data_IF_103979705184
#
_entry.id   IF_103979705184
#
_cell.length_a   1.000
_cell.length_b   1.000
_cell.length_c   1.000
_cell.angle_alpha   90.00
_cell.angle_beta   90.00
_cell.angle_gamma   90.00
#
_symmetry.space_group_name_H-M   'P 1'
#
loop_
_entity.id
_entity.type
_entity.pdbx_description
1 polymer ?
#
# COMPACT_ATOMS: atom_id res chain seq x y z
N UNK A 1 -1.16 -15.60 3.03
CA UNK A 1 -1.14 -14.19 3.93
C UNK A 1 -0.15 -13.33 3.71
N UNK A 2 -0.48 -12.04 3.70
CA UNK A 2 1.04 -11.33 3.20
C UNK A 2 2.01 -10.84 4.26
N UNK A 3 3.12 -11.15 4.72
CA UNK A 3 3.47 -10.98 5.08
C UNK A 3 4.42 -9.01 5.44
N UNK A 4 4.63 -8.62 3.70
CA UNK A 4 5.04 -7.77 3.37
C UNK A 4 4.45 -7.05 2.39
N UNK A 5 3.76 -5.87 2.52
CA UNK A 5 3.15 -4.81 1.29
C UNK A 5 3.93 -3.86 0.94
N UNK A 6 4.21 -3.31 0.06
CA UNK A 6 4.71 -1.90 -0.75
C UNK A 6 3.76 -1.44 -1.50
N UNK A 7 3.79 -0.01 -1.23
CA UNK A 7 2.54 0.96 -2.02
C UNK A 7 3.60 2.11 -2.21
N UNK A 8 3.22 2.47 -3.47
CA UNK A 8 3.86 3.80 -4.33
C UNK A 8 2.44 4.66 -4.21
N UNK A 9 2.93 5.91 -3.87
CA UNK A 9 1.79 6.98 -3.73
C UNK A 9 1.37 7.11 -5.34
N UNK A 10 0.69 7.39 -5.82
CA UNK A 10 -0.02 7.54 -7.33
C UNK A 10 0.84 8.94 -8.22
N UNK A 11 0.26 10.24 -7.29
CA UNK A 11 0.55 11.51 -7.74
C UNK A 11 1.60 11.90 -7.01
N UNK A 12 1.52 12.26 -5.21
CA UNK A 12 2.46 12.93 -4.45
C UNK A 12 2.91 11.63 -4.12
N UNK A 13 4.35 12.35 -3.28
CA UNK A 13 5.23 11.73 -2.09
C UNK A 13 4.45 11.85 -0.85
N UNK A 14 3.95 10.97 0.00
CA UNK A 14 3.45 10.74 1.17
C UNK A 14 4.32 10.51 2.64
N UNK A 15 4.73 10.86 3.62
CA UNK A 15 4.98 10.68 4.60
C UNK A 15 3.76 10.12 5.69
N UNK A 16 3.50 8.95 5.74
CA UNK A 16 2.04 8.60 6.62
C UNK A 16 2.62 7.88 7.69
N UNK A 17 3.07 8.42 8.82
CA UNK A 17 3.37 8.98 9.90
C UNK A 17 2.73 7.13 10.99
N UNK A 18 1.10 6.81 10.75
CA UNK A 18 1.00 5.71 11.21
C UNK A 18 0.52 4.53 10.14
N UNK A 19 1.73 3.69 9.51
CA UNK A 19 1.34 2.25 9.07
C UNK A 19 0.84 1.74 9.84
N UNK A 20 0.48 1.25 10.99
CA UNK A 20 -0.05 0.51 11.65
C UNK A 20 -1.58 1.03 11.32
N UNK A 21 -1.83 1.68 11.64
CA UNK A 21 -3.69 2.01 11.49
C UNK A 21 -4.28 2.03 10.25
N UNK A 22 -3.34 1.81 9.64
CA UNK A 22 -3.72 1.15 7.64
C UNK A 22 -3.65 -0.16 7.69
N UNK A 23 -2.78 -0.97 8.15
CA UNK A 23 -3.19 -2.32 8.44
C UNK A 23 -4.42 -2.42 9.23
N UNK A 24 -4.95 -2.19 9.96
CA UNK A 24 -6.32 -2.04 10.62
C UNK A 24 -7.23 -2.27 9.55
N UNK A 25 -7.28 -0.82 8.95
CA UNK A 25 -8.40 -0.02 7.96
C UNK A 25 -8.21 -1.80 7.21
N UNK A 26 -7.21 -2.09 6.38
CA UNK A 26 -7.28 -2.95 5.25
C UNK A 26 -7.04 -4.13 5.90
N UNK A 27 -7.15 -4.86 7.19
CA UNK A 27 -7.46 -6.08 7.60
C UNK A 27 -8.58 -6.94 6.77
N UNK A 28 -7.99 -8.31 6.30
CA UNK A 28 -8.86 -8.85 5.49
C UNK A 28 -9.08 -8.54 4.54
N UNK A 29 -8.73 -7.28 3.75
CA UNK A 29 -9.08 -7.51 1.91
C UNK A 29 -7.57 -8.13 1.28
N UNK A 30 -8.23 -8.73 0.31
CA UNK A 30 -7.35 -9.56 -0.36
C UNK A 30 -6.97 -8.43 -1.80
N UNK A 31 -5.84 -8.54 -2.18
CA UNK A 31 -4.99 -7.54 -2.87
C UNK A 31 -3.83 -8.43 -3.90
N UNK A 32 -3.88 -7.65 -4.90
CA UNK A 32 -3.26 -8.10 -6.20
C UNK A 32 -2.03 -7.07 -6.17
N UNK A 33 -0.81 -7.18 -7.54
CA UNK A 33 -0.09 -6.16 -7.64
C UNK A 33 -1.23 -5.31 -8.80
N UNK A 34 -0.48 -4.09 -8.31
CA UNK A 34 -1.55 -3.46 -9.24
C UNK A 34 -2.61 -2.80 -9.03
N UNK A 35 -3.10 -2.96 -7.85
CA UNK A 35 -4.31 -2.79 -7.06
C UNK A 35 -3.90 -1.09 -6.40
N UNK A 36 -5.01 -0.48 -6.96
CA UNK A 36 -4.85 1.16 -6.07
C UNK A 36 -5.94 1.06 -5.05
N UNK A 37 -5.37 1.92 -3.87
CA UNK A 37 -6.35 2.08 -2.76
C UNK A 37 -6.29 3.49 -2.57
N UNK A 38 -7.57 4.31 -2.05
CA UNK A 38 -7.76 5.56 -1.82
C UNK A 38 -7.67 5.36 -0.46
N UNK A 39 -6.97 6.43 0.40
CA UNK A 39 -7.07 6.87 1.71
C UNK A 39 -7.03 8.35 1.88
N UNK A 40 -8.09 8.94 2.62
CA UNK A 40 -8.28 10.29 3.31
C UNK A 40 -6.88 10.38 3.86
N UNK A 41 -6.45 11.30 4.22
CA UNK A 41 -5.00 12.11 4.72
C UNK A 41 -4.98 13.37 4.55
N UNK A 42 -5.02 14.05 6.14
CA UNK A 42 -4.98 15.43 6.09
C UNK A 42 -5.89 16.48 5.37
N UNK A 43 -7.66 15.95 5.23
CA UNK A 43 -8.05 16.11 4.46
C UNK A 43 -8.19 16.30 2.82
N UNK A 44 -7.01 15.44 2.31
CA UNK A 44 -6.63 14.90 0.84
C UNK A 44 -6.66 13.79 0.53
N UNK A 45 -7.41 13.07 -0.47
CA UNK A 45 -7.66 11.84 -0.85
C UNK A 45 -6.05 11.71 -1.74
N UNK A 46 -5.38 10.51 -1.23
CA UNK A 46 -4.32 9.89 -1.78
C UNK A 46 -4.50 8.70 -2.30
N UNK A 47 -3.97 8.52 -2.96
CA UNK A 47 -4.37 7.30 -4.20
C UNK A 47 -2.91 6.62 -4.47
N UNK A 48 -2.92 5.43 -3.61
CA UNK A 48 -1.63 4.61 -3.56
C UNK A 48 -1.66 3.36 -4.19
N UNK A 49 -0.75 2.86 -4.99
CA UNK A 49 -0.64 1.26 -5.79
C UNK A 49 0.13 0.03 -4.96
N UNK A 50 0.15 -1.12 -5.06
CA UNK A 50 0.35 -2.24 -4.94
C UNK A 50 1.73 -2.46 -5.87
N UNK A 51 2.79 -2.63 -5.38
CA UNK A 51 3.96 -2.54 -6.28
C UNK A 51 4.56 -4.09 -6.27
N UNK A 52 4.78 -4.13 -5.37
CA UNK A 52 4.94 -5.76 -4.46
C UNK A 52 4.60 -5.77 -3.20
N UNK A 53 4.94 -7.15 -2.94
CA UNK A 53 4.00 -8.04 -1.72
C UNK A 53 5.07 -9.31 -1.74
N UNK A 54 5.10 -9.94 -0.34
CA UNK A 54 5.53 -11.06 0.25
C UNK A 54 4.88 -11.79 0.90
N UNK A 55 4.66 -13.13 0.70
CA UNK A 55 4.93 -14.15 0.11
C UNK A 55 4.38 -14.48 -1.79
N UNK A 56 4.97 -14.02 -2.84
CA UNK A 56 4.96 -14.00 -4.12
C UNK A 56 3.90 -14.83 -4.41
N UNK A 57 2.64 -14.41 -5.08
CA UNK A 57 1.50 -15.35 -5.56
C UNK A 57 0.79 -14.37 -6.67
N UNK A 58 -0.57 -15.22 -6.64
CA UNK A 58 -1.50 -14.41 -7.65
C UNK A 58 -1.92 -13.11 -6.75
N UNK A 59 -2.59 -13.41 -5.71
CA UNK A 59 -3.13 -12.39 -4.60
C UNK A 59 -2.81 -12.88 -3.30
N UNK A 60 -2.50 -11.85 -2.40
CA UNK A 60 -2.70 -12.16 -1.24
C UNK A 60 -3.86 -11.53 -0.24
N UNK A 61 -4.29 -11.88 1.51
CA UNK A 61 -4.98 -11.14 1.88
C UNK A 61 -3.95 -10.52 2.97
N UNK A 62 -4.65 -9.35 3.37
CA UNK A 62 -3.89 -8.10 4.50
C UNK A 62 -4.25 -8.95 6.35
N UNK A 63 -3.18 -8.93 7.27
CA UNK A 63 -4.10 -9.41 8.60
C UNK A 63 -2.88 -8.42 8.97
N UNK A 64 -3.08 -8.06 10.85
CA UNK A 64 -2.62 -7.58 11.59
C UNK A 64 -1.13 -7.64 11.92
N UNK A 65 -0.66 -8.62 11.44
CA UNK A 65 1.03 -8.32 11.00
C UNK A 65 1.25 -8.51 10.00
N UNK A 66 0.37 -8.29 9.07
CA UNK A 66 1.41 -7.45 7.81
C UNK A 66 1.93 -6.46 7.89
N UNK A 67 3.54 -6.42 7.65
CA UNK A 67 3.95 -4.98 7.55
C UNK A 67 3.92 -4.18 5.86
N UNK A 68 3.49 -3.08 6.24
CA UNK A 68 2.96 -2.14 5.14
C UNK A 68 4.54 -1.15 4.96
N UNK A 69 4.74 -0.65 4.27
CA UNK A 69 6.10 -0.28 3.73
C UNK A 69 5.31 1.04 2.35
N UNK A 70 5.87 1.93 2.75
CA UNK A 70 5.33 3.04 1.95
C UNK A 70 6.87 3.44 0.77
N UNK A 71 7.00 4.05 -0.41
CA UNK A 71 7.66 4.11 -0.80
C UNK A 71 7.85 5.64 -0.41
N UNK A 72 8.79 6.18 -1.03
CA UNK A 72 9.16 7.89 -0.76
C UNK A 72 9.08 8.25 -2.35
N UNK A 73 9.39 7.52 -3.50
CA UNK A 73 8.99 7.17 -4.58
C UNK A 73 7.45 7.47 -4.63
N UNK A 74 7.16 8.25 -6.24
CA UNK A 74 6.21 8.19 -6.55
C UNK A 74 5.70 7.16 -7.89
N UNK A 75 4.71 6.52 -8.36
CA UNK A 75 4.20 5.70 -9.24
C UNK A 75 5.14 6.11 -10.57
N UNK A 76 4.73 7.71 -10.84
CA UNK A 76 4.91 8.12 -12.28
C UNK A 76 6.87 7.79 -12.47
N UNK A 77 7.42 7.84 -11.06
CA UNK A 77 9.05 7.24 -11.22
C UNK A 77 9.08 5.78 -11.40
N UNK A 78 7.77 5.38 -11.31
CA UNK A 78 8.53 3.85 -11.89
C UNK A 78 8.12 2.89 -13.16
N UNK A 79 7.33 3.97 -13.54
CA UNK A 79 7.01 3.92 -15.28
C UNK A 79 7.43 4.18 -16.42
N UNK A 80 8.84 5.18 -15.71
CA UNK A 80 9.75 5.45 -16.73
C UNK A 80 11.34 4.86 -16.87
#
# INVERSE_FOLDING_TARGET
>A
MAERITFVAVKEAVIIRNSDQLVRQLENRIITKGDVLSFNAIGKRIDFVIVDYFPKADAVRIHLGTRIIISEKIFQEFEI
#
